data_IF_368468729220
#
_entry.id   IF_368468729220
#
_cell.length_a   1.000
_cell.length_b   1.000
_cell.length_c   1.000
_cell.angle_alpha   90.00
_cell.angle_beta   90.00
_cell.angle_gamma   90.00
#
_symmetry.space_group_name_H-M   'P 1'
#
loop_
_entity.id
_entity.type
_entity.pdbx_description
1 polymer ?
#
# COMPACT_ATOMS: atom_id res chain seq x y z
N UNK A 1 1.34 27.67 -0.41
CA UNK A 1 0.71 26.16 -0.34
C UNK A 1 0.85 25.47 -1.48
N UNK A 2 0.37 26.34 -2.54
CA UNK A 2 0.16 25.46 -4.03
C UNK A 2 1.83 25.30 -4.60
N UNK A 3 2.93 26.26 -4.66
CA UNK A 3 3.96 25.46 -4.86
C UNK A 3 4.91 24.46 -3.80
N UNK A 4 4.28 24.53 -2.80
CA UNK A 4 4.76 23.09 -1.82
C UNK A 4 4.59 21.93 -2.13
N UNK A 5 3.18 22.07 -3.02
CA UNK A 5 2.77 20.41 -3.47
C UNK A 5 3.20 20.26 -4.74
N UNK A 6 3.52 21.36 -5.44
CA UNK A 6 3.70 20.95 -6.78
C UNK A 6 5.04 20.62 -6.68
N UNK A 7 6.12 20.98 -5.78
CA UNK A 7 7.37 20.47 -5.83
C UNK A 7 7.81 18.78 -5.12
N UNK A 8 6.41 18.49 -4.71
CA UNK A 8 6.53 17.00 -4.92
C UNK A 8 5.89 16.44 -5.65
N UNK A 9 5.73 16.75 -6.47
CA UNK A 9 4.94 16.16 -8.05
C UNK A 9 6.06 15.06 -8.55
N UNK A 10 7.39 15.99 -8.99
CA UNK A 10 8.79 14.72 -9.35
C UNK A 10 8.90 13.41 -8.50
N UNK A 11 8.87 13.57 -7.47
CA UNK A 11 9.01 12.30 -6.36
C UNK A 11 7.70 11.61 -6.60
N UNK A 12 6.67 12.33 -6.12
CA UNK A 12 5.38 11.34 -6.46
C UNK A 12 5.45 10.74 -7.99
N UNK A 13 5.22 11.01 -8.97
CA UNK A 13 5.35 10.76 -10.22
C UNK A 13 6.80 9.56 -10.32
N UNK A 14 7.76 9.21 -9.57
CA UNK A 14 8.44 8.53 -9.78
C UNK A 14 8.37 7.76 -8.99
N UNK A 15 7.86 7.94 -7.70
CA UNK A 15 7.16 6.75 -6.68
C UNK A 15 6.52 6.00 -7.30
N UNK A 16 5.17 6.95 -8.44
CA UNK A 16 4.17 6.27 -9.00
C UNK A 16 4.49 5.19 -10.39
N UNK A 17 5.71 5.57 -10.82
CA UNK A 17 5.92 4.75 -11.86
C UNK A 17 6.63 3.50 -11.16
N UNK A 18 7.34 3.51 -10.00
CA UNK A 18 8.08 2.22 -9.57
C UNK A 18 7.07 1.53 -9.08
N UNK A 19 6.21 1.84 -8.49
CA UNK A 19 5.14 1.15 -7.97
C UNK A 19 4.17 0.28 -8.94
N UNK A 20 3.70 1.33 -10.46
CA UNK A 20 3.04 1.15 -11.45
C UNK A 20 3.52 -0.35 -11.99
N UNK A 21 5.32 -0.65 -11.68
CA UNK A 21 6.13 -1.69 -12.04
C UNK A 21 5.94 -2.80 -11.37
N UNK A 22 6.78 -2.51 -10.17
CA UNK A 22 6.87 -3.80 -9.15
C UNK A 22 5.54 -4.00 -8.18
N UNK A 23 4.19 -3.55 -8.30
CA UNK A 23 3.25 -3.92 -8.21
C UNK A 23 2.96 -5.46 -9.30
N UNK A 24 2.69 -5.42 -10.78
CA UNK A 24 2.26 -6.09 -11.41
C UNK A 24 3.30 -7.88 -11.41
N UNK A 25 4.81 -7.03 -11.57
CA UNK A 25 5.86 -7.71 -11.46
C UNK A 25 5.55 -8.80 -10.33
N UNK A 26 5.71 -8.27 -9.07
CA UNK A 26 5.33 -8.99 -7.46
C UNK A 26 4.46 -10.22 -7.51
N UNK A 27 3.62 -9.36 -8.05
CA UNK A 27 2.56 -10.46 -8.16
C UNK A 27 2.52 -11.59 -9.50
N UNK A 28 3.22 -11.41 -10.68
CA UNK A 28 3.41 -12.77 -11.31
C UNK A 28 4.61 -13.50 -10.64
N UNK A 29 5.41 -12.50 -9.94
CA UNK A 29 6.50 -13.83 -9.50
C UNK A 29 5.76 -14.27 -7.90
N UNK A 30 4.48 -14.02 -7.36
CA UNK A 30 4.31 -14.76 -6.37
C UNK A 30 3.39 -16.19 -7.00
N UNK A 31 2.99 -15.75 -8.19
CA UNK A 31 1.93 -17.09 -8.72
C UNK A 31 3.15 -18.21 -9.28
N UNK A 32 2.57 -19.11 -8.27
CA UNK A 32 3.07 -20.66 -8.91
C UNK A 32 3.21 -20.93 -10.65
N UNK A 33 2.60 -20.58 -10.96
CA UNK A 33 2.88 -20.57 -12.69
C UNK A 33 2.16 -19.49 -13.64
N UNK A 34 3.23 -18.69 -13.30
CA UNK A 34 3.11 -17.01 -13.59
C UNK A 34 2.35 -16.99 -15.20
N UNK A 35 2.90 -18.29 -16.20
CA UNK A 35 2.65 -18.66 -17.70
C UNK A 35 1.01 -18.40 -17.71
N UNK A 36 0.37 -18.54 -16.98
CA UNK A 36 -1.00 -19.24 -16.55
C UNK A 36 -1.90 -17.56 -16.13
N UNK A 37 -1.12 -16.79 -16.13
CA UNK A 37 -2.19 -15.43 -15.64
C UNK A 37 -2.95 -15.17 -16.51
N UNK A 38 -2.92 -15.06 -17.95
CA UNK A 38 -4.12 -14.74 -18.59
C UNK A 38 -5.64 -15.42 -18.40
N UNK A 39 -5.30 -16.75 -17.41
CA UNK A 39 -6.49 -17.36 -17.34
C UNK A 39 -7.69 -16.52 -16.54
N UNK A 40 -7.21 -15.64 -15.52
CA UNK A 40 -8.13 -14.88 -14.78
C UNK A 40 -8.74 -13.77 -16.01
N UNK A 41 -8.66 -13.96 -16.93
CA UNK A 41 -9.19 -12.66 -17.70
C UNK A 41 -10.49 -13.59 -18.59
N UNK A 42 -9.81 -15.44 -19.34
CA UNK A 42 -10.26 -16.10 -20.09
C UNK A 42 -11.51 -16.69 -18.92
N UNK A 43 -11.18 -16.84 -17.56
CA UNK A 43 -12.80 -17.47 -16.92
C UNK A 43 -13.05 -16.78 -16.05
N UNK A 44 -13.60 -15.27 -16.24
CA UNK A 44 -13.84 -14.13 -15.46
C UNK A 44 -15.09 -15.04 -14.79
N UNK A 45 -14.98 -14.38 -13.10
CA UNK A 45 -16.07 -14.89 -12.27
C UNK A 45 -16.24 -13.74 -11.26
N UNK A 46 -17.80 -12.64 -11.25
CA UNK A 46 -17.22 -11.54 -11.32
C UNK A 46 -17.61 -11.59 -9.26
N UNK A 47 -17.66 -13.05 -8.64
CA UNK A 47 -17.99 -13.19 -7.27
C UNK A 47 -16.23 -13.53 -6.67
N UNK A 48 -15.17 -13.71 -7.67
CA UNK A 48 -13.96 -14.08 -7.06
C UNK A 48 -13.47 -12.40 -6.85
N UNK A 49 -12.36 -12.65 -5.55
CA UNK A 49 -11.77 -11.08 -5.69
C UNK A 49 -10.73 -11.37 -6.49
N UNK A 50 -9.86 -12.42 -6.87
CA UNK A 50 -8.83 -12.55 -7.61
C UNK A 50 -9.03 -11.84 -9.00
N UNK A 51 -10.45 -12.38 -9.37
CA UNK A 51 -10.95 -11.77 -11.10
C UNK A 51 -11.27 -10.08 -10.76
N UNK A 52 -11.37 -9.64 -10.18
CA UNK A 52 -11.73 -8.20 -9.74
C UNK A 52 -10.40 -7.69 -9.30
N UNK A 53 -9.22 -8.67 -9.14
CA UNK A 53 -8.13 -7.68 -8.79
C UNK A 53 -7.34 -7.58 -9.79
N UNK A 54 -7.52 -8.92 -11.17
CA UNK A 54 -7.16 -8.68 -12.30
C UNK A 54 -8.10 -7.85 -13.20
N UNK A 55 -8.75 -7.17 -13.01
CA UNK A 55 -9.40 -5.97 -13.71
C UNK A 55 -8.74 -4.87 -13.22
N UNK A 56 -9.06 -4.76 -11.48
CA UNK A 56 -8.50 -2.88 -10.91
C UNK A 56 -7.02 -3.06 -11.78
N UNK A 57 -6.01 -3.75 -11.52
CA UNK A 57 -4.76 -3.87 -11.62
C UNK A 57 -4.33 -2.95 -12.81
N UNK A 58 -4.62 -4.00 -14.09
CA UNK A 58 -4.29 -3.03 -15.49
C UNK A 58 -4.41 -1.62 -15.40
N UNK A 59 -5.94 -1.41 -14.93
CA UNK A 59 -6.72 -0.15 -14.68
C UNK A 59 -6.02 0.88 -14.18
N UNK A 60 -4.95 0.71 -13.21
CA UNK A 60 -4.19 0.90 -12.35
C UNK A 60 -3.03 1.40 -12.93
N UNK A 61 -2.03 0.22 -13.26
CA UNK A 61 -0.89 0.65 -14.37
C UNK A 61 -1.35 1.69 -15.55
N UNK A 62 -2.56 1.63 -16.57
CA UNK A 62 -2.61 2.09 -17.66
C UNK A 62 -2.95 3.69 -17.09
N UNK A 63 -3.75 3.73 -16.01
CA UNK A 63 -3.81 5.36 -15.42
C UNK A 63 -2.53 5.99 -15.31
N UNK A 64 -1.38 5.33 -14.45
CA UNK A 64 -0.62 5.41 -13.89
C UNK A 64 0.65 5.64 -14.97
N UNK A 65 0.90 5.07 -16.05
CA UNK A 65 1.71 5.54 -17.08
C UNK A 65 0.99 6.70 -18.27
N UNK A 66 -0.05 6.82 -17.76
CA UNK A 66 -0.76 8.07 -18.98
C UNK A 66 -0.28 9.13 -18.03
N UNK A 67 -0.60 9.35 -16.66
CA UNK A 67 -0.12 10.14 -15.69
C UNK A 67 1.22 10.60 -15.93
N UNK A 68 2.22 9.69 -15.54
CA UNK A 68 3.45 9.52 -15.73
C UNK A 68 3.75 10.19 -17.13
N UNK A 69 3.39 9.62 -18.43
CA UNK A 69 3.73 10.32 -19.72
C UNK A 69 3.10 11.68 -19.66
N UNK A 70 1.71 12.10 -19.21
CA UNK A 70 1.39 13.38 -19.20
C UNK A 70 2.31 14.13 -18.63
N UNK A 71 2.98 13.94 -17.79
CA UNK A 71 3.80 14.96 -16.58
C UNK A 71 5.55 15.01 -17.28
N UNK A 72 5.41 14.10 -17.92
CA UNK A 72 6.63 14.38 -19.11
C UNK A 72 6.89 15.14 -20.03
N UNK A 73 5.43 14.69 -20.66
CA UNK A 73 5.12 15.85 -22.02
C UNK A 73 4.59 17.52 -21.46
N UNK A 74 4.50 17.85 -20.45
CA UNK A 74 4.08 18.85 -19.87
C UNK A 74 2.37 19.20 -19.65
N UNK A 75 1.94 18.02 -20.19
CA UNK A 75 0.12 18.05 -20.44
C UNK A 75 -0.34 17.92 -19.41
N UNK A 76 -0.43 19.48 -18.66
CA UNK A 76 -1.25 19.85 -17.22
C UNK A 76 -2.44 19.40 -17.08
N UNK A 77 -3.45 19.71 -18.40
CA UNK A 77 -4.57 19.34 -18.58
C UNK A 77 -5.11 18.21 -18.52
N UNK A 78 -3.72 17.11 -18.98
CA UNK A 78 -4.30 15.53 -19.17
C UNK A 78 -4.34 15.15 -17.38
N UNK A 79 -3.03 15.72 -16.69
CA UNK A 79 -2.96 15.64 -15.37
C UNK A 79 -4.18 15.72 -14.41
N UNK A 80 -4.64 16.88 -14.96
CA UNK A 80 -5.76 17.28 -14.36
C UNK A 80 -6.87 16.51 -14.11
N UNK A 81 -7.14 15.37 -15.08
CA UNK A 81 -7.91 14.91 -15.62
C UNK A 81 -7.65 13.09 -14.89
N UNK A 82 -6.45 12.48 -15.20
CA UNK A 82 -6.23 11.55 -14.59
C UNK A 82 -5.81 11.51 -13.46
N UNK A 83 -5.53 12.12 -12.57
CA UNK A 83 -4.86 12.60 -11.27
C UNK A 83 -6.44 12.05 -10.44
N UNK A 84 -7.31 12.16 -10.53
CA UNK A 84 -8.59 11.94 -9.72
C UNK A 84 -9.11 10.58 -9.89
N UNK A 85 -8.80 9.99 -11.48
CA UNK A 85 -9.08 8.61 -11.85
C UNK A 85 -8.45 7.21 -11.23
N UNK A 86 -6.98 8.20 -11.34
CA UNK A 86 -6.02 6.92 -10.62
C UNK A 86 -6.00 7.02 -8.81
N UNK A 87 -6.44 8.17 -8.11
CA UNK A 87 -7.01 7.93 -6.77
C UNK A 87 -8.02 6.86 -6.50
N UNK A 88 -9.42 6.84 -7.52
CA UNK A 88 -10.46 6.27 -7.38
C UNK A 88 -9.36 4.92 -7.86
N UNK A 89 -8.56 4.69 -8.81
CA UNK A 89 -8.22 3.24 -8.88
C UNK A 89 -7.36 2.51 -8.02
N UNK A 90 -6.19 3.57 -7.53
CA UNK A 90 -5.45 3.24 -5.99
C UNK A 90 -6.21 2.92 -5.29
N UNK A 91 -7.17 3.59 -4.47
CA UNK A 91 -7.96 3.42 -3.35
C UNK A 91 -9.22 2.00 -3.70
N UNK A 92 -9.39 1.49 -4.88
CA UNK A 92 -9.82 0.71 -5.38
C UNK A 92 -9.37 -0.59 -5.01
N UNK A 93 -8.10 -0.47 -5.03
CA UNK A 93 -6.67 -1.47 -5.15
C UNK A 93 -6.82 -2.09 -3.33
N UNK A 94 -6.45 -0.68 -2.69
CA UNK A 94 -6.66 -1.26 -1.35
C UNK A 94 -7.68 -1.29 -0.82
N UNK A 95 -8.56 -1.10 -1.32
CA UNK A 95 -9.93 -1.93 -0.75
C UNK A 95 -10.36 -3.30 -0.94
N UNK A 96 -9.86 -3.68 -2.39
CA UNK A 96 -9.54 -5.17 -2.39
C UNK A 96 -8.82 -6.08 -2.23
N UNK A 97 -7.52 -5.17 -2.56
CA UNK A 97 -6.38 -6.18 -1.46
C UNK A 97 -6.77 -6.23 0.03
N UNK A 98 -7.61 -5.48 1.19
CA UNK A 98 -8.06 -5.95 2.14
C UNK A 98 -9.10 -6.60 2.34
N UNK A 99 -10.33 -6.39 0.96
CA UNK A 99 -11.27 -7.64 1.14
C UNK A 99 -10.96 -9.12 0.96
N UNK A 100 -9.79 -9.44 0.11
CA UNK A 100 -9.53 -10.71 -0.34
C UNK A 100 -8.69 -11.11 0.85
N UNK A 101 -7.76 -10.45 1.52
CA UNK A 101 -7.22 -10.85 2.77
C UNK A 101 -8.17 -11.86 3.82
N UNK A 102 -9.21 -10.98 3.69
CA UNK A 102 -10.58 -10.89 4.97
C UNK A 102 -11.30 -11.76 4.52
N UNK A 103 -11.43 -12.27 3.20
CA UNK A 103 -12.26 -13.16 2.83
C UNK A 103 -11.42 -15.16 3.10
N UNK A 104 -10.31 -14.69 3.28
CA UNK A 104 -9.70 -15.93 3.91
C UNK A 104 -10.13 -16.35 5.56
N UNK A 105 -11.01 -17.36 5.24
CA UNK A 105 -11.77 -17.61 6.85
C UNK A 105 -10.98 -18.83 7.21
N UNK A 106 -10.20 -19.56 7.17
CA UNK A 106 -9.15 -20.34 7.35
C UNK A 106 -8.43 -19.83 8.22
N UNK A 107 -8.31 -18.20 7.95
CA UNK A 107 -7.10 -17.89 9.01
C UNK A 107 -7.93 -16.66 9.93
N UNK A 108 -8.06 -16.82 11.02
CA UNK A 108 -9.67 -16.00 11.70
C UNK A 108 -8.33 -14.82 11.79
N UNK A 109 -6.68 -14.59 12.12
CA UNK A 109 -6.56 -13.32 12.10
C UNK A 109 -6.84 -12.54 10.75
N UNK A 110 -6.96 -12.86 9.49
CA UNK A 110 -7.44 -11.72 8.74
C UNK A 110 -8.67 -11.99 8.64
N UNK A 111 -9.44 -12.50 8.67
CA UNK A 111 -10.93 -12.47 8.82
C UNK A 111 -11.54 -11.10 9.69
N UNK A 112 -10.78 -10.07 10.15
CA UNK A 112 -11.72 -8.89 10.30
C UNK A 112 -11.16 -7.53 9.51
N UNK A 113 -11.67 -6.51 9.97
CA UNK A 113 -11.89 -5.59 9.38
C UNK A 113 -10.30 -4.77 9.48
N UNK A 114 -9.61 -4.94 10.81
CA UNK A 114 -8.48 -4.51 11.51
C UNK A 114 -7.35 -4.76 10.53
N UNK A 115 -7.39 -5.71 9.09
CA UNK A 115 -6.64 -5.87 8.39
C UNK A 115 -6.31 -5.23 7.19
N UNK A 116 -7.87 -4.96 6.73
CA UNK A 116 -7.98 -3.96 5.28
C UNK A 116 -6.99 -2.54 6.02
N UNK A 117 -7.68 -2.39 6.89
CA UNK A 117 -7.04 -0.84 7.50
C UNK A 117 -5.55 -0.91 8.13
N UNK A 118 -5.23 -1.79 8.45
CA UNK A 118 -3.77 -1.55 9.16
C UNK A 118 -2.73 -1.97 7.03
N UNK A 119 -3.19 -2.62 6.08
CA UNK A 119 -2.97 -2.98 5.05
C UNK A 119 -2.41 -1.53 4.32
N UNK A 120 -3.30 -0.81 4.07
CA UNK A 120 -3.90 0.60 3.75
C UNK A 120 -2.83 1.46 4.29
N UNK A 121 -2.73 1.58 5.72
CA UNK A 121 -1.89 2.45 6.39
C UNK A 121 -0.18 1.75 6.41
N UNK A 122 0.30 0.71 6.79
CA UNK A 122 1.18 0.63 6.09
C UNK A 122 1.70 0.34 4.55
N UNK A 123 0.93 0.58 3.61
CA UNK A 123 1.11 0.79 2.50
C UNK A 123 1.11 2.75 2.21
N UNK A 124 0.56 3.38 2.42
CA UNK A 124 0.78 4.16 2.59
C UNK A 124 1.78 5.05 3.61
N UNK A 125 2.19 4.24 4.67
CA UNK A 125 3.43 4.95 5.11
C UNK A 125 4.95 4.26 4.20
N UNK A 126 4.76 3.32 3.83
CA UNK A 126 5.48 2.74 2.82
C UNK A 126 5.62 3.41 1.86
N UNK A 127 4.57 4.35 1.32
CA UNK A 127 5.12 5.38 0.06
C UNK A 127 5.66 6.43 0.57
N UNK A 128 5.56 6.89 1.99
CA UNK A 128 6.16 8.03 2.27
C UNK A 128 7.51 7.67 2.35
N UNK A 129 8.02 6.82 2.43
CA UNK A 129 9.30 6.22 3.14
C UNK A 129 9.88 6.20 1.82
N UNK A 130 9.34 4.98 0.66
CA UNK A 130 10.00 5.21 -0.62
C UNK A 130 10.43 6.85 -1.17
N UNK A 131 9.10 7.96 -1.00
CA UNK A 131 9.48 9.45 -1.60
C UNK A 131 10.59 9.50 -1.00
N UNK A 132 10.99 9.54 0.62
CA UNK A 132 11.86 9.94 1.08
C UNK A 132 13.13 9.74 0.33
N UNK A 133 13.43 8.07 0.25
CA UNK A 133 14.70 7.34 -0.19
C UNK A 133 14.72 8.14 -1.37
N UNK A 134 13.94 8.41 -2.63
CA UNK A 134 13.54 8.68 -3.80
C UNK A 134 14.33 9.87 -4.44
N UNK A 135 13.59 10.93 -3.28
CA UNK A 135 14.62 12.37 -3.29
C UNK A 135 15.68 12.56 -3.57
N UNK A 136 16.33 11.82 -2.67
CA UNK A 136 17.96 11.64 -3.19
C UNK A 136 18.65 11.42 -4.10
N UNK A 137 17.96 10.62 -5.15
CA UNK A 137 18.20 10.38 -6.57
C UNK A 137 17.56 11.39 -7.84
N UNK A 138 16.75 12.14 -7.38
CA UNK A 138 16.31 13.31 -8.37
C UNK A 138 17.46 14.47 -8.19
N UNK A 139 17.71 14.97 -9.53
CA UNK A 139 18.16 15.99 -9.71
C UNK A 139 17.76 17.37 -8.39
N UNK A 140 19.02 18.44 -8.33
CA UNK A 140 18.70 19.03 -7.69
C UNK A 140 17.60 20.20 -7.82
N UNK A 141 17.37 20.39 -9.10
CA UNK A 141 16.37 21.36 -9.97
C UNK A 141 15.14 20.76 -9.42
N UNK A 142 15.07 19.15 -9.02
CA UNK A 142 13.85 18.80 -9.06
C UNK A 142 13.22 18.31 -7.77
N UNK A 143 14.24 18.23 -6.70
CA UNK A 143 14.04 18.41 -5.51
C UNK A 143 13.28 18.96 -4.63
N UNK A 144 12.32 18.27 -3.77
CA UNK A 144 11.04 19.02 -3.12
C UNK A 144 12.03 19.82 -2.02
N UNK A 145 11.26 21.00 -1.65
CA UNK A 145 11.91 22.06 -1.05
C UNK A 145 11.75 21.81 0.32
N UNK A 146 12.28 22.24 1.38
CA UNK A 146 11.78 22.43 2.74
C UNK A 146 10.68 22.43 3.81
N UNK A 147 9.76 23.08 2.92
CA UNK A 147 8.65 22.55 3.26
C UNK A 147 7.35 21.94 2.89
N UNK A 148 8.20 21.05 1.63
CA UNK A 148 7.14 19.87 0.86
C UNK A 148 7.69 18.49 2.07
N UNK A 149 8.92 18.93 2.46
CA UNK A 149 9.30 17.90 3.08
C UNK A 149 8.98 17.87 4.31
N UNK A 150 8.65 18.81 5.37
CA UNK A 150 7.51 18.41 6.50
C UNK A 150 6.35 18.55 5.77
N UNK A 151 6.46 18.72 5.28
CA UNK A 151 4.54 18.03 4.57
C UNK A 151 4.69 16.18 4.65
N UNK A 152 5.41 15.83 4.11
CA UNK A 152 5.65 14.10 4.13
C UNK A 152 5.77 13.85 5.23
N UNK A 153 7.24 14.41 5.99
CA UNK A 153 7.05 14.03 7.75
C UNK A 153 6.33 14.10 8.66
N UNK A 154 5.26 15.56 8.03
CA UNK A 154 3.98 15.34 8.77
C UNK A 154 3.04 14.51 8.29
N UNK A 155 2.92 14.03 7.10
CA UNK A 155 2.10 12.96 6.92
C UNK A 155 2.31 11.19 7.53
N UNK A 156 3.94 11.06 7.54
CA UNK A 156 4.25 9.82 7.72
C UNK A 156 4.19 9.74 9.62
N UNK A 157 4.10 10.95 10.01
CA UNK A 157 3.94 10.71 11.65
C UNK A 157 2.64 10.59 11.65
N UNK A 158 1.94 10.75 11.26
CA UNK A 158 0.23 11.03 11.30
C UNK A 158 0.07 9.50 10.88
N UNK A 159 0.54 8.79 9.74
CA UNK A 159 0.34 7.88 9.09
C UNK A 159 0.74 6.74 10.64
N UNK A 160 1.95 6.85 11.09
CA UNK A 160 2.39 6.31 12.20
C UNK A 160 1.44 5.92 13.17
N UNK A 161 1.92 7.07 13.73
CA UNK A 161 0.54 7.01 14.78
C UNK A 161 -0.96 6.44 14.64
N UNK A 162 -1.34 6.71 13.71
CA UNK A 162 -2.35 5.64 13.03
C UNK A 162 -2.58 4.92 13.32
N UNK A 163 -1.21 4.01 12.24
CA UNK A 163 -0.97 2.44 12.67
C UNK A 163 -0.51 1.47 14.10
N UNK A 164 -0.18 2.74 15.10
CA UNK A 164 -0.19 2.43 16.47
C UNK A 164 -1.30 1.86 17.00
N UNK A 165 -2.24 3.49 16.54
CA UNK A 165 -3.44 3.50 17.27
C UNK A 165 -4.28 2.00 16.85
N UNK A 166 -4.67 2.01 15.64
CA UNK A 166 -5.28 0.22 15.05
C UNK A 166 -4.67 -1.09 15.24
N UNK A 167 -2.85 -0.76 15.12
CA UNK A 167 -2.42 -1.88 15.54
C UNK A 167 -3.03 -2.08 17.82
N UNK A 168 -3.18 -0.86 18.18
CA UNK A 168 -3.25 -1.07 19.71
C UNK A 168 -4.63 -1.31 19.67
N UNK A 169 -5.61 -0.62 19.22
CA UNK A 169 -7.07 -1.01 19.19
C UNK A 169 -7.68 -2.55 18.69
N UNK A 170 -7.06 -3.39 17.75
CA UNK A 170 -6.75 -4.94 17.40
C UNK A 170 -6.47 -5.59 18.70
N UNK A 171 -5.79 -5.17 19.25
CA UNK A 171 -4.91 -5.44 20.54
C UNK A 171 -5.89 -6.24 21.49
N UNK A 172 -6.30 -4.67 21.69
CA UNK A 172 -7.20 -4.54 22.58
C UNK A 172 -8.65 -5.10 22.76
N UNK A 173 -8.97 -5.32 20.84
CA UNK A 173 -10.21 -5.94 20.89
C UNK A 173 -10.51 -7.44 20.65
N UNK A 174 -8.79 -8.05 20.88
CA UNK A 174 -8.62 -9.62 20.73
C UNK A 174 -8.74 -10.07 22.22
N UNK A 175 -8.17 -9.28 22.75
CA UNK A 175 -7.91 -9.51 24.07
C UNK A 175 -9.38 -9.52 25.17
N UNK A 176 -10.08 -8.58 24.84
CA UNK A 176 -11.38 -8.25 25.65
C UNK A 176 -12.49 -9.41 24.99
N UNK A 177 -12.43 -10.11 23.69
CA UNK A 177 -13.06 -10.70 22.80
C UNK A 177 -13.34 -12.29 23.16
N UNK A 178 -11.95 -12.78 24.06
CA UNK A 178 -11.48 -14.47 24.16
C UNK A 178 -11.52 -14.85 23.02
N UNK A 179 -11.41 -14.21 21.56
CA UNK A 179 -11.60 -14.72 20.25
C UNK A 179 -10.35 -16.02 20.01
N UNK A 180 -10.77 -17.28 19.39
CA UNK A 180 -9.52 -18.69 19.04
C UNK A 180 -8.42 -17.64 18.11
N UNK A 181 -8.99 -16.38 17.46
CA UNK A 181 -7.50 -15.77 16.11
C UNK A 181 -6.65 -15.36 17.36
N UNK A 182 -7.06 -14.10 18.79
CA UNK A 182 -6.11 -13.90 19.35
C UNK A 182 -5.60 -15.06 20.09
N UNK A 183 -5.91 -16.03 20.66
CA UNK A 183 -5.44 -17.08 21.40
C UNK A 183 -4.15 -17.75 20.41
N UNK A 184 -4.53 -17.99 19.51
CA UNK A 184 -3.69 -18.39 18.21
C UNK A 184 -2.28 -17.71 17.85
N UNK A 185 -3.00 -15.80 18.12
CA UNK A 185 -1.58 -15.25 17.78
C UNK A 185 -0.45 -15.01 19.37
N UNK A 186 -1.55 -15.27 20.41
CA UNK A 186 -0.29 -15.08 21.51
C UNK A 186 0.28 -16.58 21.66
N UNK A 187 -0.10 -17.49 20.89
CA UNK A 187 1.15 -18.54 20.93
C UNK A 187 2.37 -18.55 20.62
N UNK A 188 2.39 -17.89 19.56
CA UNK A 188 3.70 -17.44 18.53
C UNK A 188 4.22 -16.02 19.71
N UNK A 189 3.67 -15.70 20.24
CA UNK A 189 4.29 -14.57 21.03
C UNK A 189 4.79 -15.51 22.38
N UNK A 190 3.87 -16.51 23.02
CA UNK A 190 4.19 -17.36 24.46
C UNK A 190 5.03 -18.24 24.14
N UNK A 191 4.88 -19.21 22.78
CA UNK A 191 5.54 -20.27 22.95
C UNK A 191 6.47 -19.89 22.31
N UNK A 192 7.25 -19.16 21.45
CA UNK A 192 8.45 -18.94 20.69
C UNK A 192 8.89 -17.61 21.22
N UNK A 193 10.03 -17.82 22.24
CA UNK A 193 10.62 -16.71 22.76
C UNK A 193 11.79 -15.89 22.20
N UNK A 194 12.66 -16.39 21.08
CA UNK A 194 13.15 -16.19 20.01
C UNK A 194 12.29 -14.73 18.86
N UNK A 195 11.21 -15.35 18.56
CA UNK A 195 10.05 -14.51 17.77
C UNK A 195 10.22 -13.28 18.35
N UNK A 196 9.58 -13.44 19.57
CA UNK A 196 9.33 -12.43 20.74
C UNK A 196 10.55 -10.79 20.45
N UNK A 197 11.35 -11.39 21.08
CA UNK A 197 13.03 -10.97 20.90
C UNK A 197 13.08 -10.53 19.73
N UNK A 198 12.97 -11.29 18.54
CA UNK A 198 13.06 -10.21 17.01
C UNK A 198 12.10 -9.21 16.59
N UNK A 199 10.98 -9.70 17.42
CA UNK A 199 9.94 -8.29 16.96
C UNK A 199 10.32 -7.43 17.78
N UNK A 200 10.59 -7.61 19.05
CA UNK A 200 10.80 -6.39 20.06
C UNK A 200 11.99 -5.62 19.58
N UNK A 201 13.09 -6.60 19.04
CA UNK A 201 14.36 -6.20 18.58
C UNK A 201 14.13 -5.01 17.06
N UNK A 202 13.50 -5.58 16.09
CA UNK A 202 12.86 -4.76 15.20
C UNK A 202 11.84 -3.48 15.41
N UNK A 203 11.12 -3.59 16.58
CA UNK A 203 10.73 -1.93 16.70
C UNK A 203 11.29 -0.92 17.41
N UNK A 204 12.51 -1.76 18.17
CA UNK A 204 13.40 -0.90 18.91
C UNK A 204 14.33 -0.28 17.78
N UNK A 205 14.91 -1.59 17.42
CA UNK A 205 16.04 -0.98 16.23
C UNK A 205 15.94 -0.17 14.52
N UNK A 206 14.36 0.04 14.64
CA UNK A 206 14.08 0.88 13.31
C UNK A 206 13.58 1.93 13.80
#
# INVERSE_FOLDING_TARGET
>A
TGSSLQRLLPVAVLTLAISAIAAPVSLLADLHQPARFWHFYAHFTPWSWMSVGALLLPVFVMLSVALCASWWLGKTHWMRLLSPLLVLSALSITVYTGAEMMAVRSRPLWNTMWVPVNLALTGWLATVGVAFVLERFLPAALRPGAAALQLLRGLGLALAAALVAVATAWALTGMNGGSPSFDAALRLWNDFPVWRMTMVGSAIGG
#
